data_IF_392273597166
#
_entry.id   IF_392273597166
#
_cell.length_a   1.000
_cell.length_b   1.000
_cell.length_c   1.000
_cell.angle_alpha   90.00
_cell.angle_beta   90.00
_cell.angle_gamma   90.00
#
_symmetry.space_group_name_H-M   'P 1'
#
loop_
_entity.id
_entity.type
_entity.pdbx_description
1 polymer ?
#
# COMPACT_ATOMS: atom_id res chain seq x y z
N UNK A 1 -45.00 -66.11 14.37
CA UNK A 1 -45.74 -64.94 13.98
C UNK A 1 -44.67 -63.93 14.79
N UNK A 2 -43.82 -63.33 14.15
CA UNK A 2 -43.29 -62.44 14.58
C UNK A 2 -44.08 -60.90 14.00
N UNK A 3 -44.43 -59.99 15.30
CA UNK A 3 -44.51 -58.68 15.15
C UNK A 3 -43.44 -57.87 14.77
N UNK A 4 -43.45 -57.92 13.66
CA UNK A 4 -41.96 -56.25 13.90
C UNK A 4 -42.88 -54.92 14.20
N UNK A 5 -42.85 -54.02 15.77
CA UNK A 5 -43.23 -53.15 15.58
C UNK A 5 -42.15 -51.85 14.95
N UNK A 6 -42.72 -51.49 13.27
CA UNK A 6 -41.88 -50.45 13.44
C UNK A 6 -41.87 -48.83 14.47
N UNK A 7 -41.03 -48.82 14.76
CA UNK A 7 -40.56 -47.97 16.26
C UNK A 7 -40.41 -46.39 15.42
N UNK A 8 -41.22 -45.76 14.68
CA UNK A 8 -41.31 -44.63 13.98
C UNK A 8 -41.09 -43.13 15.32
N UNK A 9 -39.73 -43.28 15.69
CA UNK A 9 -39.64 -41.86 16.36
C UNK A 9 -39.43 -40.85 15.47
N UNK A 10 -40.96 -39.82 15.66
CA UNK A 10 -40.91 -38.69 14.95
C UNK A 10 -39.89 -37.84 15.64
N UNK A 11 -39.18 -36.56 14.17
CA UNK A 11 -38.44 -35.64 15.04
C UNK A 11 -39.11 -34.55 16.06
N UNK A 12 -38.34 -34.65 16.94
CA UNK A 12 -38.85 -33.67 18.28
C UNK A 12 -39.36 -32.58 17.62
N UNK A 13 -39.82 -31.40 17.80
CA UNK A 13 -39.77 -30.11 17.82
C UNK A 13 -38.09 -29.23 18.33
N UNK A 14 -38.28 -29.99 19.72
CA UNK A 14 -37.16 -29.66 20.75
C UNK A 14 -35.72 -30.25 19.34
N UNK A 15 -35.84 -31.33 19.11
CA UNK A 15 -34.40 -31.32 18.48
C UNK A 15 -34.26 -30.47 17.05
N UNK A 16 -35.09 -30.26 16.48
CA UNK A 16 -34.88 -29.44 15.38
C UNK A 16 -34.93 -27.57 15.72
N UNK A 17 -35.13 -27.11 17.03
CA UNK A 17 -34.90 -26.10 17.43
C UNK A 17 -33.32 -26.02 18.04
N UNK A 18 -33.35 -27.34 18.43
CA UNK A 18 -31.47 -27.11 19.18
C UNK A 18 -30.37 -27.40 17.77
N UNK A 19 -31.12 -28.15 16.89
CA UNK A 19 -30.55 -28.19 15.57
C UNK A 19 -30.16 -27.04 14.97
N UNK A 20 -31.12 -26.46 15.27
CA UNK A 20 -31.07 -24.78 14.57
C UNK A 20 -30.45 -23.60 15.05
N UNK A 21 -30.09 -24.21 16.64
CA UNK A 21 -29.33 -23.36 17.75
C UNK A 21 -27.97 -23.34 17.23
N UNK A 22 -27.39 -24.33 17.78
CA UNK A 22 -26.26 -25.25 17.12
C UNK A 22 -25.74 -24.54 15.30
N UNK A 23 -26.54 -24.69 14.62
CA UNK A 23 -26.40 -24.38 13.09
C UNK A 23 -26.01 -22.82 12.83
N UNK A 24 -26.66 -21.84 13.76
CA UNK A 24 -26.87 -20.89 13.74
C UNK A 24 -25.36 -20.05 14.36
N UNK A 25 -25.04 -20.90 15.32
CA UNK A 25 -23.58 -20.56 15.94
C UNK A 25 -22.53 -20.79 15.05
N UNK A 26 -22.51 -22.07 14.53
CA UNK A 26 -21.38 -22.57 13.28
C UNK A 26 -22.05 -21.86 12.26
N UNK A 27 -22.62 -21.03 11.53
CA UNK A 27 -22.47 -20.07 10.14
C UNK A 27 -22.35 -18.95 10.94
N UNK A 28 -22.70 -18.37 11.98
CA UNK A 28 -22.06 -17.27 12.44
C UNK A 28 -20.48 -16.98 12.46
N UNK A 29 -19.52 -18.11 13.57
CA UNK A 29 -18.97 -18.09 13.19
C UNK A 29 -17.87 -18.58 12.31
N UNK A 30 -18.18 -19.15 11.06
CA UNK A 30 -17.77 -18.79 9.94
C UNK A 30 -17.70 -17.85 8.73
N UNK A 31 -19.03 -17.18 9.08
CA UNK A 31 -19.25 -15.82 8.64
C UNK A 31 -18.28 -15.17 8.86
N UNK A 32 -17.91 -14.86 10.53
CA UNK A 32 -16.91 -13.92 11.48
C UNK A 32 -15.51 -14.00 10.20
N UNK A 33 -15.03 -15.38 10.22
CA UNK A 33 -13.78 -15.62 9.70
C UNK A 33 -13.70 -15.47 8.31
N UNK A 34 -14.49 -15.95 7.71
CA UNK A 34 -14.62 -15.15 5.88
C UNK A 34 -14.94 -13.42 5.57
N UNK A 35 -15.39 -12.85 6.58
CA UNK A 35 -15.68 -11.25 6.52
C UNK A 35 -14.02 -10.95 6.61
N UNK A 36 -13.57 -11.52 8.03
CA UNK A 36 -12.55 -10.85 8.35
C UNK A 36 -11.16 -11.49 7.14
N UNK A 37 -10.90 -12.52 6.51
CA UNK A 37 -10.36 -13.16 5.36
C UNK A 37 -10.54 -12.05 4.40
N UNK A 38 -11.75 -11.74 4.01
CA UNK A 38 -11.96 -10.78 2.66
C UNK A 38 -11.12 -9.32 3.09
N UNK A 39 -11.60 -8.62 3.97
CA UNK A 39 -11.02 -7.48 4.57
C UNK A 39 -9.72 -7.37 4.90
N UNK A 40 -8.92 -8.72 5.05
CA UNK A 40 -7.43 -9.12 5.25
C UNK A 40 -7.05 -8.89 3.86
N UNK A 41 -7.43 -9.51 2.67
CA UNK A 41 -7.35 -9.34 1.29
C UNK A 41 -7.39 -8.13 1.09
N UNK A 42 -8.08 -7.25 1.40
CA UNK A 42 -8.76 -6.02 0.65
C UNK A 42 -7.32 -5.20 0.90
N UNK A 43 -6.84 -5.30 2.04
CA UNK A 43 -5.56 -4.46 2.81
C UNK A 43 -4.34 -4.93 1.97
N UNK A 44 -4.15 -6.33 1.90
CA UNK A 44 -2.93 -6.73 1.36
C UNK A 44 -2.86 -6.53 -0.21
N UNK A 45 -4.02 -6.77 -0.55
CA UNK A 45 -3.30 -5.86 -2.38
C UNK A 45 -3.88 -4.73 -2.23
N UNK A 46 -4.37 -3.73 -1.73
CA UNK A 46 -4.32 -2.07 -1.60
C UNK A 46 -2.43 -2.14 -1.22
N UNK A 47 -1.72 -2.38 -0.60
CA UNK A 47 -0.51 -2.42 -0.16
C UNK A 47 0.26 -3.04 -1.01
N UNK A 48 -0.26 -3.69 -1.49
CA UNK A 48 0.43 -4.38 -2.85
C UNK A 48 0.58 -3.64 -3.80
N UNK A 49 -0.31 -3.00 -4.31
CA UNK A 49 -0.48 -2.08 -4.99
C UNK A 49 0.36 -0.72 -5.11
N UNK A 50 -0.23 -0.23 -3.94
CA UNK A 50 0.55 0.79 -3.20
C UNK A 50 2.70 0.84 -3.19
N UNK A 51 3.02 -0.44 -3.03
CA UNK A 51 4.34 -0.86 -3.32
C UNK A 51 4.72 -1.13 -4.43
N UNK A 52 3.31 -1.45 -5.49
CA UNK A 52 4.06 -1.23 -6.90
C UNK A 52 4.02 -0.58 -7.07
N UNK A 53 3.34 0.72 -7.00
CA UNK A 53 3.48 2.30 -7.53
C UNK A 53 5.19 2.83 -6.88
N UNK A 54 5.02 2.93 -5.37
CA UNK A 54 6.71 3.08 -5.17
C UNK A 54 7.69 2.61 -6.15
N UNK A 55 7.83 1.23 -6.22
CA UNK A 55 8.65 1.23 -7.02
C UNK A 55 8.72 1.47 -8.59
N UNK A 56 7.80 1.80 -8.96
CA UNK A 56 7.44 2.07 -10.26
C UNK A 56 8.24 3.22 -10.42
N UNK A 57 8.05 4.41 -9.68
CA UNK A 57 8.42 5.82 -9.18
C UNK A 57 9.84 6.18 -9.19
N UNK A 58 10.59 4.86 -7.75
CA UNK A 58 11.64 4.60 -7.64
C UNK A 58 12.65 4.31 -8.99
N UNK A 59 12.14 3.37 -9.96
CA UNK A 59 12.71 2.72 -11.20
C UNK A 59 12.74 4.14 -12.01
N UNK A 60 11.78 4.93 -12.01
CA UNK A 60 12.01 6.07 -13.15
C UNK A 60 12.74 7.13 -12.67
N UNK A 61 12.98 7.50 -11.35
CA UNK A 61 13.74 8.06 -10.86
C UNK A 61 15.04 7.72 -10.90
N UNK A 62 15.60 6.47 -10.80
CA UNK A 62 16.20 5.65 -11.06
C UNK A 62 17.54 5.72 -12.64
N UNK A 63 16.45 5.73 -13.86
CA UNK A 63 16.69 5.66 -14.80
C UNK A 63 16.93 6.82 -15.48
N UNK A 64 16.62 7.74 -14.94
CA UNK A 64 17.03 9.80 -15.25
C UNK A 64 18.14 9.58 -14.04
N UNK A 65 18.23 9.25 -13.18
CA UNK A 65 19.66 9.39 -12.54
C UNK A 65 20.70 8.51 -12.72
N UNK A 66 20.39 7.84 -14.13
CA UNK A 66 21.56 7.06 -14.61
C UNK A 66 21.83 7.22 -15.92
N UNK A 67 21.15 8.07 -16.49
CA UNK A 67 20.83 8.13 -18.07
C UNK A 67 21.72 9.80 -18.29
N UNK A 68 21.39 10.77 -17.60
CA UNK A 68 21.71 12.07 -18.02
C UNK A 68 23.02 12.30 -16.73
N UNK A 69 23.77 13.76 -16.91
CA UNK A 69 24.46 14.23 -15.60
C UNK A 69 23.60 15.06 -14.57
N UNK A 70 22.49 15.52 -15.34
CA UNK A 70 21.36 16.38 -14.26
C UNK A 70 20.34 16.07 -14.81
N UNK A 71 19.47 16.25 -13.95
CA UNK A 71 17.92 16.55 -13.99
C UNK A 71 17.17 17.09 -13.18
N UNK A 72 15.89 17.99 -13.23
CA UNK A 72 15.21 18.32 -12.16
C UNK A 72 14.15 17.11 -11.61
N UNK A 73 13.87 17.61 -9.98
CA UNK A 73 12.72 17.23 -9.62
C UNK A 73 11.91 18.20 -8.78
N UNK A 74 10.37 18.25 -9.30
CA UNK A 74 9.73 18.79 -8.61
C UNK A 74 8.33 18.27 -7.48
N UNK A 75 8.24 18.69 -6.46
CA UNK A 75 7.06 18.71 -5.79
C UNK A 75 6.25 19.21 -5.14
N UNK A 76 4.66 18.97 -5.67
CA UNK A 76 3.38 19.98 -5.20
C UNK A 76 2.63 18.69 -4.22
N UNK A 77 2.66 19.13 -2.92
CA UNK A 77 1.96 18.71 -2.27
C UNK A 77 0.69 19.42 -2.11
N UNK A 78 0.15 20.10 -2.56
CA UNK A 78 -1.26 20.56 -3.01
C UNK A 78 -1.95 19.78 -4.38
N UNK A 79 -1.22 19.81 -5.24
CA UNK A 79 -1.59 18.90 -6.12
C UNK A 79 -1.35 17.16 -6.50
N UNK A 80 -0.51 17.06 -5.24
CA UNK A 80 0.14 15.78 -5.36
C UNK A 80 0.69 15.22 -6.50
N UNK A 81 1.55 16.72 -7.31
CA UNK A 81 2.12 15.93 -8.22
C UNK A 81 3.62 15.70 -7.88
N UNK A 82 4.31 14.60 -8.45
CA UNK A 82 6.09 14.92 -8.89
C UNK A 82 6.03 14.98 -10.16
N UNK A 83 7.17 15.49 -10.31
CA UNK A 83 7.62 16.21 -11.80
C UNK A 83 8.71 15.92 -12.22
N UNK A 84 9.60 14.88 -13.11
CA UNK A 84 11.08 14.88 -13.42
C UNK A 84 11.13 15.05 -14.98
N UNK A 85 11.97 16.31 -14.96
CA UNK A 85 12.21 17.03 -16.19
C UNK A 85 10.93 17.35 -16.98
N UNK A 86 9.80 18.35 -16.06
CA UNK A 86 8.35 18.65 -16.48
C UNK A 86 7.55 17.66 -16.91
N UNK A 87 7.84 16.39 -17.01
CA UNK A 87 6.98 14.89 -16.98
C UNK A 87 6.56 14.48 -15.65
N UNK A 88 4.95 14.54 -15.45
CA UNK A 88 4.25 13.98 -14.23
C UNK A 88 4.55 12.64 -14.22
N UNK A 89 4.71 11.93 -12.86
CA UNK A 89 5.52 10.63 -12.77
C UNK A 89 4.63 9.77 -11.42
N UNK A 90 3.66 10.23 -11.16
CA UNK A 90 2.34 9.98 -10.20
C UNK A 90 1.23 9.87 -10.74
N UNK A 91 0.46 9.16 -10.28
CA UNK A 91 -0.82 9.42 -10.33
C UNK A 91 -1.92 10.55 -9.51
N UNK A 92 -2.66 10.76 -9.85
CA UNK A 92 -3.75 11.82 -9.39
C UNK A 92 -4.38 11.27 -8.14
N UNK A 93 -4.95 9.62 -7.88
CA UNK A 93 -5.31 9.00 -6.64
C UNK A 93 -5.16 8.87 -5.91
N UNK A 94 -3.21 9.10 -5.71
CA UNK A 94 -2.83 8.83 -4.88
C UNK A 94 -2.18 9.78 -4.22
N UNK A 95 -1.81 10.18 -2.66
CA UNK A 95 -0.96 11.26 -2.09
C UNK A 95 0.30 10.68 -2.20
N UNK A 96 1.49 11.80 -2.54
CA UNK A 96 2.61 11.01 -2.00
C UNK A 96 3.53 12.36 -0.75
N UNK A 97 4.02 11.90 -0.39
CA UNK A 97 5.31 12.69 0.47
C UNK A 97 6.57 12.43 -0.35
N UNK A 98 7.03 13.37 -0.77
CA UNK A 98 8.47 12.80 -1.61
C UNK A 98 9.65 13.71 -0.71
N UNK A 99 10.51 13.26 -0.04
CA UNK A 99 11.61 14.03 0.16
C UNK A 99 13.20 13.79 -0.67
N UNK A 100 14.04 14.34 -0.54
CA UNK A 100 15.48 14.35 -1.52
C UNK A 100 16.11 14.90 -1.12
N UNK A 101 17.44 14.16 -0.94
CA UNK A 101 18.61 14.93 -0.45
C UNK A 101 19.82 14.20 -0.76
N UNK A 102 20.66 15.19 -1.58
CA UNK A 102 21.94 14.78 -1.50
C UNK A 102 23.38 15.43 -0.71
N UNK A 103 22.81 16.18 0.29
CA UNK A 103 23.30 16.74 1.08
C UNK A 103 24.19 15.59 2.63
N UNK A 104 23.20 14.72 2.70
CA UNK A 104 23.17 13.81 3.77
C UNK A 104 24.16 13.40 3.36
N UNK A 105 24.93 13.15 2.47
CA UNK A 105 26.37 12.18 2.35
C UNK A 105 27.56 13.16 2.70
N UNK A 106 27.07 14.38 2.57
CA UNK A 106 28.35 14.89 2.77
C UNK A 106 28.47 15.39 3.93
N UNK A 107 27.70 15.01 5.59
CA UNK A 107 27.72 15.43 6.42
C UNK A 107 26.85 16.89 7.12
N UNK A 108 26.76 17.37 5.77
CA UNK A 108 25.74 19.01 6.08
C UNK A 108 24.59 18.42 6.65
N UNK A 109 24.05 19.78 7.08
CA UNK A 109 22.94 19.76 7.98
C UNK A 109 21.65 19.18 7.07
N UNK A 110 20.84 18.16 6.83
CA UNK A 110 19.76 18.25 5.87
C UNK A 110 18.50 19.48 5.76
N UNK A 111 18.82 20.11 4.85
CA UNK A 111 17.77 21.45 4.31
C UNK A 111 16.25 21.19 4.45
N UNK A 112 15.67 19.78 3.90
CA UNK A 112 14.50 19.30 3.91
C UNK A 112 14.19 18.23 5.20
N UNK A 113 13.62 18.95 6.36
CA UNK A 113 13.33 18.10 7.30
C UNK A 113 11.74 18.54 7.14
N UNK A 114 11.09 18.09 5.92
CA UNK A 114 9.25 17.89 6.29
C UNK A 114 8.96 18.13 4.63
N UNK A 115 7.83 16.94 4.65
CA UNK A 115 6.52 16.81 3.78
C UNK A 115 6.51 18.02 2.97
N UNK A 116 7.21 18.89 2.55
CA UNK A 116 6.50 20.35 2.03
C UNK A 116 6.79 19.69 0.58
N UNK A 117 6.24 20.55 -0.40
CA UNK A 117 6.17 21.35 -1.70
C UNK A 117 7.64 21.48 -2.27
N UNK A 118 8.67 21.59 -2.65
CA UNK A 118 9.76 22.02 -3.58
C UNK A 118 9.27 22.45 -5.11
N UNK A 119 9.81 23.45 -5.23
CA UNK A 119 10.11 23.55 -6.62
C UNK A 119 11.39 23.24 -7.24
N UNK A 120 11.72 23.15 -8.76
CA UNK A 120 12.27 22.70 -9.48
C UNK A 120 13.68 22.14 -8.39
N UNK A 121 14.15 20.86 -8.52
CA UNK A 121 15.33 20.89 -7.68
C UNK A 121 16.15 20.39 -8.91
N UNK A 122 17.71 21.19 -9.22
CA UNK A 122 18.47 20.27 -10.10
C UNK A 122 19.01 19.42 -9.34
N UNK A 123 18.72 18.28 -9.48
CA UNK A 123 19.50 16.74 -8.89
C UNK A 123 20.55 16.82 -10.02
N UNK A 124 22.22 16.25 -9.12
CA UNK A 124 23.18 16.16 -10.15
C UNK A 124 23.59 14.36 -10.32
N UNK A 125 23.67 13.62 -11.03
CA UNK A 125 24.04 12.17 -11.27
C UNK A 125 25.08 11.28 -10.81
N UNK A 126 26.75 12.46 -10.15
CA UNK A 126 27.36 11.91 -9.89
C UNK A 126 27.32 11.39 -8.18
N UNK A 127 26.40 12.24 -7.60
CA UNK A 127 26.38 11.91 -6.24
C UNK A 127 25.15 11.24 -5.93
N UNK A 128 25.25 10.38 -4.56
CA UNK A 128 23.87 9.80 -4.19
C UNK A 128 22.62 10.66 -4.06
N UNK A 129 21.74 10.23 -4.24
CA UNK A 129 20.36 10.54 -4.13
C UNK A 129 19.72 9.76 -3.22
N UNK A 130 19.68 10.08 -1.51
CA UNK A 130 18.67 9.96 -1.01
C UNK A 130 17.42 10.39 -1.33
N UNK A 131 16.34 9.19 -1.18
CA UNK A 131 14.75 9.18 -1.88
C UNK A 131 14.01 8.43 -0.32
N UNK A 132 13.11 9.25 0.19
CA UNK A 132 12.26 9.14 1.02
C UNK A 132 10.62 9.16 0.56
N UNK A 133 9.98 8.18 0.06
CA UNK A 133 8.90 8.32 -0.65
C UNK A 133 8.07 7.38 0.32
N UNK A 134 6.33 8.49 0.42
CA UNK A 134 5.77 7.54 1.18
C UNK A 134 4.59 8.22 0.26
N UNK A 135 3.68 6.92 -0.11
CA UNK A 135 1.97 6.76 -0.77
C UNK A 135 0.95 7.05 -0.07
N UNK A 136 -0.07 7.16 0.32
CA UNK A 136 -1.26 6.89 0.70
C UNK A 136 -2.61 7.06 -0.19
N UNK A 137 -3.27 6.12 -0.21
CA UNK A 137 -4.33 6.01 -0.80
C UNK A 137 -5.89 6.58 -0.03
N UNK A 138 -6.64 6.54 -0.82
CA UNK A 138 -8.04 7.01 -0.38
C UNK A 138 -8.52 6.57 0.97
N UNK A 139 -8.44 5.01 1.40
CA UNK A 139 -8.47 4.11 2.22
C UNK A 139 -7.73 4.75 3.52
N UNK A 140 -6.84 5.75 3.41
CA UNK A 140 -5.40 6.14 4.47
C UNK A 140 -5.18 4.65 4.72
N UNK A 141 -4.77 3.56 4.09
CA UNK A 141 -3.51 2.69 3.44
C UNK A 141 -2.31 3.42 3.37
N UNK A 142 -0.93 2.75 4.18
CA UNK A 142 0.16 3.78 3.70
C UNK A 142 0.99 2.64 3.25
N UNK A 143 2.36 3.02 2.41
CA UNK A 143 3.50 2.60 1.99
C UNK A 143 4.45 3.50 1.91
N UNK A 144 5.64 3.23 2.80
CA UNK A 144 6.89 3.88 3.11
C UNK A 144 8.02 3.07 2.27
N UNK A 145 8.92 3.66 1.48
CA UNK A 145 10.47 3.60 1.20
C UNK A 145 11.47 4.54 1.88
N UNK A 146 12.22 3.89 1.92
CA UNK A 146 13.48 5.14 1.94
C UNK A 146 14.73 4.11 1.32
N UNK A 147 15.45 4.70 0.01
CA UNK A 147 16.36 4.32 -0.72
C UNK A 147 17.61 5.27 -0.64
N UNK A 148 18.59 4.91 -1.50
CA UNK A 148 19.49 5.69 -1.99
C UNK A 148 19.93 4.95 -3.44
N UNK A 149 19.68 6.22 -4.60
CA UNK A 149 19.74 6.19 -5.89
C UNK A 149 21.49 6.41 -6.14
N UNK A 150 22.18 5.63 -7.03
CA UNK A 150 23.87 5.65 -6.88
C UNK A 150 23.45 5.45 -8.55
N UNK A 151 24.87 6.37 -9.40
CA UNK A 151 25.06 6.10 -10.29
C UNK A 151 25.80 4.58 -11.05
N UNK A 152 25.63 3.87 -12.06
CA UNK A 152 25.80 2.61 -12.35
C UNK A 152 27.67 3.00 -12.31
#
# INVERSE_FOLDING_TARGET
MIRVLDNNKGFTLIELLASLAILSIIIGLVSSVLINSMNYSERSESKLSLASEANLLLAQLTNYHQSGETYKVSYNSTTTEIKVNDTVVGKPDLQYILVIDQQKYQGLPSSTSSAQSFPDRNIVTYRPLFVELRIIDEKSQQYEVKTVINRK
#
